data_IF_291867889640
#
_entry.id   IF_291867889640
#
_cell.length_a   1.000
_cell.length_b   1.000
_cell.length_c   1.000
_cell.angle_alpha   90.00
_cell.angle_beta   90.00
_cell.angle_gamma   90.00
#
_symmetry.space_group_name_H-M   'P 1'
#
loop_
_entity.id
_entity.type
_entity.pdbx_description
1 polymer ?
#
# COMPACT_ATOMS: atom_id res chain seq x y z
N UNK A 1 -13.69 7.35 -5.37
CA UNK A 1 -12.80 8.30 -5.21
C UNK A 1 -11.41 8.48 -4.83
N UNK A 2 -11.18 7.45 -3.49
CA UNK A 2 -10.21 6.47 -2.80
C UNK A 2 -9.49 5.51 -3.36
N UNK A 3 -10.27 5.01 -4.12
CA UNK A 3 -9.63 3.58 -5.45
C UNK A 3 -8.53 4.07 -5.93
N UNK A 4 -8.66 5.21 -6.92
CA UNK A 4 -8.00 6.24 -7.67
C UNK A 4 -6.52 6.57 -7.27
N UNK A 5 -6.53 7.20 -5.50
CA UNK A 5 -5.37 7.63 -5.01
C UNK A 5 -4.22 6.29 -5.28
N UNK A 6 -4.63 4.91 -4.94
CA UNK A 6 -3.98 3.93 -5.20
C UNK A 6 -3.61 3.84 -6.43
N UNK A 7 -4.58 3.65 -7.80
CA UNK A 7 -4.25 3.83 -8.80
C UNK A 7 -2.61 4.83 -9.07
N UNK A 8 -2.92 6.18 -8.56
CA UNK A 8 -1.62 7.10 -8.94
C UNK A 8 -0.56 6.77 -8.48
N UNK A 9 -0.51 5.98 -6.54
CA UNK A 9 0.28 5.50 -6.07
C UNK A 9 1.03 4.14 -6.87
N UNK A 10 0.29 3.20 -7.55
CA UNK A 10 0.91 2.48 -8.44
C UNK A 10 1.48 3.16 -9.90
N UNK A 11 0.93 4.43 -10.18
CA UNK A 11 1.51 4.95 -11.63
C UNK A 11 2.70 5.38 -11.00
N UNK A 12 3.09 6.07 -10.00
CA UNK A 12 3.83 6.75 -9.62
C UNK A 12 5.74 5.49 -9.34
N UNK A 13 4.77 4.72 -8.82
CA UNK A 13 6.13 3.27 -8.74
C UNK A 13 6.47 2.73 -9.85
N UNK A 14 5.85 3.02 -11.17
CA UNK A 14 5.91 2.05 -12.23
C UNK A 14 7.34 2.05 -12.76
N UNK A 15 7.91 3.09 -12.43
CA UNK A 15 9.60 3.18 -13.50
C UNK A 15 10.40 2.60 -11.93
N UNK A 16 10.24 2.35 -10.79
CA UNK A 16 11.18 2.34 -9.62
C UNK A 16 11.57 1.19 -9.52
N UNK A 17 12.83 0.39 -9.46
CA UNK A 17 13.64 -0.86 -9.78
C UNK A 17 12.83 -1.93 -8.77
N UNK A 18 11.98 -1.92 -7.93
CA UNK A 18 10.99 -2.66 -7.32
C UNK A 18 9.37 -2.70 -7.39
N UNK A 19 9.22 -1.65 -8.50
CA UNK A 19 7.97 -1.39 -9.18
C UNK A 19 7.20 -2.85 -8.93
N UNK A 20 7.36 -4.20 -9.57
CA UNK A 20 6.74 -5.06 -9.22
C UNK A 20 6.59 -5.86 -7.93
N UNK A 21 6.90 -4.64 -6.98
CA UNK A 21 6.01 -4.68 -5.38
C UNK A 21 5.57 -4.19 -5.46
N UNK A 22 5.50 -2.66 -5.25
CA UNK A 22 4.19 -1.86 -5.38
C UNK A 22 3.34 -1.06 -6.06
N UNK A 23 3.21 -1.61 -7.28
CA UNK A 23 2.37 -1.60 -8.49
C UNK A 23 1.65 -2.53 -8.23
N UNK A 24 1.74 -4.24 -7.93
CA UNK A 24 0.52 -4.43 -7.60
C UNK A 24 -0.38 -4.62 -6.67
N UNK A 25 0.42 -4.30 -5.16
CA UNK A 25 0.18 -3.94 -3.67
C UNK A 25 -0.51 -3.14 -3.76
N UNK A 26 -0.21 -1.97 -4.46
CA UNK A 26 -1.57 -0.37 -4.52
C UNK A 26 -2.98 -0.73 -5.20
N UNK A 27 -2.36 -1.79 -6.49
CA UNK A 27 -3.96 -2.09 -7.38
C UNK A 27 -4.34 -3.03 -6.55
N UNK A 28 -4.09 -3.69 -5.71
CA UNK A 28 -4.38 -5.07 -4.88
C UNK A 28 -5.36 -4.57 -4.15
N UNK A 29 -4.97 -3.56 -2.94
CA UNK A 29 -5.47 -2.42 -2.21
C UNK A 29 -6.65 -1.59 -2.62
N UNK A 30 -6.40 -0.88 -3.43
CA UNK A 30 -7.27 -0.32 -3.88
C UNK A 30 -8.30 -0.59 -4.29
N UNK A 31 -8.24 -1.76 -4.55
CA UNK A 31 -9.53 -2.78 -5.38
C UNK A 31 -10.44 -3.61 -4.51
N UNK A 32 -9.57 -3.78 -3.59
CA UNK A 32 -9.91 -5.30 -2.66
C UNK A 32 -11.28 -4.63 -1.97
N UNK A 33 -11.69 -3.48 -1.26
CA UNK A 33 -12.80 -2.92 -0.82
C UNK A 33 -14.00 -3.10 -1.36
N UNK A 34 -13.87 -2.57 -3.16
CA UNK A 34 -14.60 -2.91 -3.92
C UNK A 34 -15.20 -3.98 -4.40
N UNK A 35 -14.37 -5.14 -3.95
CA UNK A 35 -15.16 -6.37 -4.35
C UNK A 35 -16.24 -6.53 -3.45
N UNK A 36 -17.15 -7.70 -3.83
CA UNK A 36 -18.26 -7.91 -3.10
C UNK A 36 -18.34 -8.56 -2.02
N UNK A 37 -19.29 -8.74 -1.35
CA UNK A 37 -19.13 -9.37 0.03
C UNK A 37 -19.38 -11.11 -0.29
N UNK A 38 -19.29 -11.68 -0.96
CA UNK A 38 -19.73 -13.22 -1.85
C UNK A 38 -17.73 -13.59 -1.77
N UNK A 39 -17.12 -12.59 -2.70
CA UNK A 39 -16.16 -12.92 -2.67
C UNK A 39 -14.31 -12.75 -1.74
N UNK A 40 -15.48 -11.76 -1.47
CA UNK A 40 -14.10 -11.16 0.39
C UNK A 40 -15.57 -10.53 1.21
N UNK A 41 -15.00 -11.65 2.77
CA UNK A 41 -15.95 -10.88 3.57
C UNK A 41 -15.30 -9.60 4.39
N UNK A 42 -16.34 -9.02 5.17
CA UNK A 42 -15.63 -7.81 6.21
C UNK A 42 -14.70 -7.90 7.12
N UNK A 43 -14.75 -9.36 7.63
CA UNK A 43 -13.59 -10.02 8.34
C UNK A 43 -12.48 -10.31 8.20
N UNK A 44 -12.24 -11.01 6.73
CA UNK A 44 -11.28 -10.74 5.99
C UNK A 44 -10.53 -9.65 5.55
N UNK A 45 -11.29 -8.88 4.89
CA UNK A 45 -10.56 -7.64 5.17
C UNK A 45 -9.96 -6.62 5.79
N UNK A 46 -10.68 -6.83 6.97
CA UNK A 46 -9.85 -6.49 8.55
C UNK A 46 -8.82 -7.33 8.36
N UNK A 47 -8.52 -8.47 8.38
CA UNK A 47 -7.27 -9.00 8.65
C UNK A 47 -6.36 -8.45 7.70
N UNK A 48 -6.73 -8.49 6.61
CA UNK A 48 -6.17 -8.29 5.48
C UNK A 48 -5.49 -6.64 5.52
N UNK A 49 -6.14 -5.56 6.62
CA UNK A 49 -6.20 -4.33 6.76
C UNK A 49 -4.79 -4.37 7.74
N UNK A 50 -5.04 -5.36 8.82
CA UNK A 50 -4.30 -5.68 9.68
C UNK A 50 -2.79 -6.14 9.64
N UNK A 51 -2.73 -6.93 8.37
CA UNK A 51 -1.36 -7.23 7.81
C UNK A 51 -0.66 -6.31 7.23
N UNK A 52 -1.50 -5.26 6.26
CA UNK A 52 -0.87 -4.76 5.66
C UNK A 52 -0.47 -3.45 6.58
N UNK A 53 -1.20 -2.74 7.66
CA UNK A 53 -0.86 -1.92 8.63
C UNK A 53 0.40 -2.47 9.03
N UNK A 54 1.11 -3.62 9.65
CA UNK A 54 2.53 -4.34 10.24
C UNK A 54 3.17 -3.71 9.15
N UNK A 55 2.79 -4.55 8.04
CA UNK A 55 3.82 -4.61 7.09
C UNK A 55 4.09 -3.00 6.93
N UNK A 56 3.19 -2.28 6.22
CA UNK A 56 3.61 -0.83 6.59
C UNK A 56 3.93 0.36 7.63
N UNK A 57 4.24 -0.29 8.91
CA UNK A 57 4.95 0.41 9.42
C UNK A 57 6.53 -0.40 10.02
N UNK A 58 6.59 -1.65 9.40
CA UNK A 58 8.15 -2.16 9.43
C UNK A 58 8.50 -1.48 8.16
N UNK A 59 7.72 -1.25 6.98
CA UNK A 59 8.56 -0.84 5.95
C UNK A 59 9.00 1.11 6.12
N UNK A 60 7.87 1.11 6.95
CA UNK A 60 7.96 3.23 7.29
C UNK A 60 9.46 3.24 7.89
N UNK A 61 9.53 2.41 9.14
CA UNK A 61 10.99 2.21 10.15
C UNK A 61 12.14 2.25 9.16
N UNK A 62 11.90 1.32 8.05
CA UNK A 62 13.41 0.96 7.19
C UNK A 62 13.76 -0.62 7.97
N UNK A 63 12.70 -1.15 8.81
CA UNK A 63 13.00 -2.50 9.17
C UNK A 63 13.31 -3.21 7.90
N UNK A 64 12.77 -3.42 6.36
CA UNK A 64 12.76 -3.78 5.67
C UNK A 64 13.46 -3.57 4.60
N UNK A 65 14.32 -2.63 4.56
CA UNK A 65 15.52 -1.76 3.81
C UNK A 65 16.22 -2.45 2.85
N UNK A 66 16.83 -3.62 4.41
CA UNK A 66 18.11 -4.61 3.56
C UNK A 66 17.75 -6.24 2.65
N UNK A 67 16.29 -5.85 2.32
CA UNK A 67 15.71 -7.16 1.77
C UNK A 67 15.14 -6.36 0.40
N UNK A 68 14.64 -5.22 0.82
CA UNK A 68 14.61 -4.14 -0.96
C UNK A 68 15.42 -4.20 -1.87
N UNK A 69 15.56 -3.87 -3.08
CA UNK A 69 16.11 -3.26 -4.19
C UNK A 69 16.46 -2.17 -3.54
N UNK A 70 18.10 -2.42 -3.58
CA UNK A 70 18.77 -0.50 -3.74
C UNK A 70 18.38 0.59 -4.31
N UNK A 71 17.67 1.23 -4.42
CA UNK A 71 16.93 2.41 -5.30
C UNK A 71 17.95 3.56 -5.09
N UNK A 72 18.21 4.29 -5.86
CA UNK A 72 19.24 5.15 -6.01
C UNK A 72 17.99 6.09 -5.05
N UNK A 73 18.86 6.96 -4.13
CA UNK A 73 17.78 7.90 -3.04
C UNK A 73 17.62 8.85 -3.61
N UNK A 74 16.09 9.14 -4.33
CA UNK A 74 15.51 10.11 -4.67
C UNK A 74 14.53 10.60 -3.35
N UNK A 75 15.23 11.58 -2.42
CA UNK A 75 14.15 12.31 -1.64
C UNK A 75 13.06 13.01 -1.94
N UNK A 76 12.15 12.68 -1.31
CA UNK A 76 11.26 13.61 -1.81
C UNK A 76 10.68 14.40 -0.57
N UNK A 77 10.36 15.39 -0.80
CA UNK A 77 9.92 16.44 0.84
C UNK A 77 10.46 15.89 1.82
N UNK A 78 11.87 15.40 1.80
CA UNK A 78 12.90 15.03 2.83
C UNK A 78 12.37 13.72 3.12
N UNK A 79 11.48 12.93 2.94
CA UNK A 79 11.44 11.49 2.89
C UNK A 79 11.93 10.68 2.21
N UNK A 80 12.22 9.18 2.70
CA UNK A 80 12.81 8.46 1.56
C UNK A 80 11.72 7.79 0.89
N UNK A 81 12.30 6.91 -0.08
CA UNK A 81 11.32 6.22 -0.91
C UNK A 81 10.24 4.94 0.33
N UNK A 82 11.11 4.11 0.60
CA UNK A 82 11.15 2.86 1.72
C UNK A 82 9.63 3.51 2.53
N UNK A 83 10.35 5.15 3.03
CA UNK A 83 9.18 5.80 4.09
C UNK A 83 7.90 5.96 3.25
N UNK A 84 7.98 6.85 2.14
CA UNK A 84 6.76 6.57 1.18
C UNK A 84 5.77 5.89 0.91
N UNK A 85 6.51 4.43 0.71
CA UNK A 85 5.81 3.03 0.29
C UNK A 85 5.75 2.66 1.50
N UNK A 86 6.09 2.81 2.63
CA UNK A 86 5.60 2.60 3.89
C UNK A 86 4.25 3.09 4.44
N UNK A 87 4.47 4.70 3.94
CA UNK A 87 3.07 5.40 4.32
C UNK A 87 2.13 5.02 3.07
N UNK A 88 2.53 4.51 2.34
CA UNK A 88 1.05 4.29 1.47
C UNK A 88 0.36 3.08 1.43
N UNK A 89 0.86 2.04 2.40
CA UNK A 89 0.40 0.78 3.05
C UNK A 89 -0.11 1.35 4.30
N UNK A 90 -0.05 2.10 4.86
CA UNK A 90 -0.54 2.25 6.27
C UNK A 90 -1.60 3.37 5.96
N UNK A 91 -1.60 3.97 4.80
CA UNK A 91 -3.15 4.73 4.15
C UNK A 91 -4.10 3.23 3.57
N UNK A 92 -3.12 2.55 2.63
CA UNK A 92 -4.04 1.09 2.37
C UNK A 92 -4.45 0.57 3.38
N UNK A 93 -3.89 0.20 4.47
CA UNK A 93 -4.63 -0.18 5.62
C UNK A 93 -5.97 0.30 6.17
N UNK A 94 -5.83 1.40 6.14
CA UNK A 94 -7.00 2.32 6.88
C UNK A 94 -8.26 2.34 5.49
N UNK A 95 -7.56 2.58 4.30
CA UNK A 95 -8.94 2.18 3.28
C UNK A 95 -9.17 0.86 3.04
N UNK A 96 -8.38 -0.35 3.76
CA UNK A 96 -8.70 -1.59 3.59
C UNK A 96 -10.24 -1.60 4.81
N UNK A 97 -9.50 -1.40 5.96
CA UNK A 97 -10.66 -1.05 6.97
C UNK A 97 -11.89 -0.33 6.88
N UNK A 98 -12.07 0.90 6.32
CA UNK A 98 -13.33 1.89 5.79
C UNK A 98 -13.87 1.74 4.94
N UNK A 99 -13.26 1.38 3.70
CA UNK A 99 -13.67 1.74 2.44
C UNK A 99 -14.93 1.40 2.41
N UNK A 100 -15.37 0.04 2.76
CA UNK A 100 -16.91 -0.86 2.67
C UNK A 100 -18.22 0.09 2.95
N UNK A 101 -17.24 0.84 4.01
CA UNK A 101 -18.59 1.93 4.94
C UNK A 101 -18.04 3.44 3.87
N UNK A 102 -17.74 3.90 3.37
CA UNK A 102 -17.21 4.70 2.61
C UNK A 102 -17.79 4.84 0.81
N UNK A 103 -18.22 3.39 0.66
CA UNK A 103 -18.85 3.40 -0.67
C UNK A 103 -20.00 4.32 -1.05
#
# INVERSE_FOLDING_TARGET
>A
MIAAVFIVFAMVNFDDPDWFIWVPAYIAIGFLPLLPSGIINNSHLKIVAIVILILGILVALGFLNTIMPQQMDNRMVDMWEYQREGVGLILGAIWLWFGRKLK
#
